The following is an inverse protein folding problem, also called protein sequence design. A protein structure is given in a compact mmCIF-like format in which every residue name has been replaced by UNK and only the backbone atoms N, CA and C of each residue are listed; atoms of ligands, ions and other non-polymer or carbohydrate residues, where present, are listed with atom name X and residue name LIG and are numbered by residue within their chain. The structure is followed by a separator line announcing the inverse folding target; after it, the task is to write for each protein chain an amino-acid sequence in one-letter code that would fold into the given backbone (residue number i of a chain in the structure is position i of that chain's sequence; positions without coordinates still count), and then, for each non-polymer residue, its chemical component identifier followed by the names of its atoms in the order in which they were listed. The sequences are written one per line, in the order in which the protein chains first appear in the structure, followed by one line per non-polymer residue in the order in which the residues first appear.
data_IF_200464587067
#
_entry.id   IF_200464587067
#
_cell.length_a   1.000
_cell.length_b   1.000
_cell.length_c   1.000
_cell.angle_alpha   90.00
_cell.angle_beta   90.00
_cell.angle_gamma   90.00
#
_symmetry.space_group_name_H-M   'P 1'
#
loop_
_entity.id
_entity.type
_entity.pdbx_description
1 polymer ?
#
# COMPACT_ATOMS: atom_id res chain seq x y z
N UNK A 1 -5.06 0.58 -18.18
CA UNK A 1 -6.86 0.71 -18.39
C UNK A 1 -6.09 0.87 -16.72
N UNK A 2 -6.73 1.81 -15.75
CA UNK A 2 -6.72 1.73 -13.88
C UNK A 2 -7.87 0.56 -14.11
N UNK A 3 -7.27 -0.21 -12.99
CA UNK A 3 -7.95 -1.15 -11.92
C UNK A 3 -8.39 -0.80 -10.77
N UNK A 4 -8.32 0.03 -10.34
CA UNK A 4 -8.53 1.09 -8.93
C UNK A 4 -9.62 1.91 -8.97
N UNK A 5 -10.25 2.39 -7.98
CA UNK A 5 -11.15 3.06 -7.98
C UNK A 5 -11.58 3.87 -6.52
N UNK A 6 -11.95 4.91 -5.70
CA UNK A 6 -11.94 5.01 -5.00
C UNK A 6 -12.92 4.31 -4.16
N UNK A 7 -13.29 3.79 -3.31
CA UNK A 7 -14.49 3.42 -2.97
C UNK A 7 -15.74 4.18 -2.38
N UNK A 8 -16.38 3.19 -2.14
CA UNK A 8 -17.92 3.65 -2.00
C UNK A 8 -18.54 3.04 -0.81
N UNK A 9 -19.59 3.61 0.17
CA UNK A 9 -20.61 2.98 0.87
C UNK A 9 -21.34 1.27 0.16
N UNK A 10 -21.86 1.60 -1.08
CA UNK A 10 -21.89 0.59 -1.82
C UNK A 10 -21.28 -1.02 -1.95
N UNK A 11 -19.75 -0.95 -1.79
CA UNK A 11 -19.17 -1.62 -1.90
C UNK A 11 -19.27 -2.88 -0.70
N UNK A 12 -19.59 -1.88 0.61
CA UNK A 12 -19.60 -2.84 1.79
C UNK A 12 -20.45 -4.21 1.50
N UNK A 13 -21.38 -4.54 0.86
CA UNK A 13 -21.90 -5.76 0.67
C UNK A 13 -20.67 -6.95 -0.14
N UNK A 14 -20.18 -6.10 -1.52
CA UNK A 14 -19.05 -6.76 -1.93
C UNK A 14 -18.22 -7.26 -1.52
N UNK A 15 -17.37 -6.12 -0.58
CA UNK A 15 -16.02 -6.39 0.40
C UNK A 15 -16.56 -7.57 1.80
N UNK A 16 -17.89 -7.44 2.32
CA UNK A 16 -18.39 -8.05 2.71
C UNK A 16 -17.92 -9.53 2.18
N UNK A 17 -18.99 -10.48 1.17
CA UNK A 17 -18.29 -11.84 0.80
C UNK A 17 -16.93 -11.77 0.41
N UNK A 18 -16.45 -11.08 0.01
CA UNK A 18 -14.98 -11.11 -0.80
C UNK A 18 -13.97 -11.32 0.62
N UNK A 19 -14.24 -10.33 1.73
CA UNK A 19 -13.46 -10.85 2.98
C UNK A 19 -13.97 -12.08 3.35
N UNK A 20 -15.24 -12.66 3.99
CA UNK A 20 -15.60 -13.88 4.14
C UNK A 20 -15.47 -14.91 3.69
N UNK A 21 -15.02 -14.74 1.88
CA UNK A 21 -14.72 -15.90 1.22
C UNK A 21 -13.02 -16.17 1.36
N UNK A 22 -12.77 -15.34 1.94
CA UNK A 22 -10.83 -15.15 1.80
C UNK A 22 -10.69 -15.47 3.52
N UNK A 23 -11.35 -15.57 4.45
CA UNK A 23 -10.70 -15.37 5.53
C UNK A 23 -9.91 -16.30 5.73
N UNK A 24 -9.66 -17.34 5.94
CA UNK A 24 -8.15 -18.41 6.03
C UNK A 24 -7.15 -17.70 5.00
N UNK A 25 -7.44 -17.80 4.03
CA UNK A 25 -6.46 -17.20 2.66
C UNK A 25 -5.57 -15.86 3.69
N UNK A 26 -6.55 -14.31 3.70
CA UNK A 26 -6.04 -13.62 4.68
C UNK A 26 -5.31 -13.78 6.29
N UNK A 27 -5.63 -14.65 6.46
CA UNK A 27 -5.14 -14.83 8.27
C UNK A 27 -4.37 -14.70 8.46
N UNK A 28 -3.03 -15.26 7.81
CA UNK A 28 -1.54 -15.26 7.76
C UNK A 28 -0.95 -13.87 7.74
N UNK A 29 -1.75 -13.17 6.82
CA UNK A 29 -1.16 -11.89 6.24
C UNK A 29 -2.00 -10.75 7.33
N UNK A 30 -2.91 -10.32 7.74
CA UNK A 30 -3.83 -9.13 8.19
C UNK A 30 -3.62 -9.64 10.14
N UNK A 31 -4.12 -8.54 10.46
CA UNK A 31 -4.34 -8.07 11.57
C UNK A 31 -5.39 -9.06 12.40
N UNK A 32 -5.56 -9.74 13.69
CA UNK A 32 -6.84 -10.18 13.80
C UNK A 32 -8.19 -9.45 13.67
N UNK A 33 -9.28 -10.45 13.23
CA UNK A 33 -10.22 -9.46 12.71
C UNK A 33 -11.37 -10.24 13.81
N UNK A 34 -12.17 -9.96 14.23
CA UNK A 34 -13.61 -9.95 14.76
C UNK A 34 -14.47 -10.63 13.94
N UNK A 35 -15.94 -11.46 13.93
CA UNK A 35 -16.96 -11.80 13.28
C UNK A 35 -17.54 -10.87 12.39
N UNK A 36 -17.30 -9.37 13.28
CA UNK A 36 -18.21 -8.19 12.96
C UNK A 36 -17.55 -7.94 11.41
N UNK A 37 -16.47 -7.83 11.45
CA UNK A 37 -15.41 -7.17 9.97
C UNK A 37 -15.81 -8.08 8.79
N UNK A 38 -16.42 -9.19 9.05
CA UNK A 38 -16.55 -10.28 8.01
C UNK A 38 -17.98 -10.14 7.40
N UNK A 39 -19.28 -8.96 8.09
CA UNK A 39 -20.39 -8.82 7.80
C UNK A 39 -20.50 -7.73 6.89
N UNK A 40 -21.64 -7.22 6.06
CA UNK A 40 -21.87 -5.92 5.62
C UNK A 40 -21.72 -4.62 6.70
N UNK A 41 -22.33 -4.68 7.74
CA UNK A 41 -22.14 -3.82 8.34
C UNK A 41 -21.13 -3.98 8.81
N UNK A 42 -20.33 -4.42 9.70
CA UNK A 42 -19.03 -4.11 10.05
C UNK A 42 -18.15 -3.57 8.58
N UNK A 43 -18.16 -3.66 7.21
CA UNK A 43 -17.19 -3.45 5.69
C UNK A 43 -18.41 -1.95 6.37
N UNK A 44 -19.47 -2.22 5.90
CA UNK A 44 -19.95 -0.55 5.81
C UNK A 44 -19.11 0.60 7.03
N UNK A 45 -19.14 0.24 8.22
CA UNK A 45 -17.97 0.97 9.27
C UNK A 45 -16.85 1.13 9.25
N UNK A 46 -16.10 0.01 8.76
CA UNK A 46 -14.48 0.54 7.88
C UNK A 46 -14.67 1.28 6.30
N UNK A 47 -15.38 1.49 5.49
CA UNK A 47 -15.75 2.43 4.61
C UNK A 47 -15.75 3.52 5.25
N UNK A 48 -17.19 3.95 6.04
CA UNK A 48 -17.14 5.22 6.47
C UNK A 48 -15.73 5.66 7.53
N UNK A 49 -15.14 5.22 8.39
CA UNK A 49 -13.61 4.92 8.80
C UNK A 49 -13.15 5.74 7.82
N UNK A 50 -12.86 5.05 6.67
CA UNK A 50 -11.99 5.00 5.53
C UNK A 50 -12.28 7.04 4.84
N UNK A 51 -13.80 6.64 4.21
CA UNK A 51 -13.94 7.75 3.64
C UNK A 51 -13.98 9.04 4.30
N UNK A 52 -14.28 9.07 5.80
CA UNK A 52 -13.91 10.00 6.95
C UNK A 52 -12.53 10.30 6.80
N UNK A 53 -11.29 9.34 6.35
CA UNK A 53 -10.16 9.80 6.78
C UNK A 53 -9.64 10.37 5.04
N UNK A 54 -10.67 9.97 4.20
CA UNK A 54 -10.07 10.24 2.87
C UNK A 54 -10.32 11.96 2.47
N UNK A 55 -11.37 12.17 3.45
CA UNK A 55 -11.89 13.72 3.17
C UNK A 55 -11.32 14.50 4.20
N UNK A 56 -10.51 13.90 5.08
CA UNK A 56 -9.38 14.90 5.82
C UNK A 56 -7.56 14.40 5.40
N UNK A 57 -7.99 14.03 3.67
CA UNK A 57 -6.78 14.03 3.15
C UNK A 57 -5.70 13.24 3.75
N UNK A 58 -5.81 12.19 4.61
CA UNK A 58 -5.49 11.55 5.51
C UNK A 58 -5.55 10.04 4.83
N UNK A 59 -5.97 9.43 4.25
CA UNK A 59 -5.92 8.53 3.48
C UNK A 59 -6.23 8.29 2.16
N UNK A 60 -6.12 7.32 1.31
CA UNK A 60 -6.42 7.39 -0.04
C UNK A 60 -7.15 5.37 -0.59
N UNK A 61 -8.56 5.76 -0.35
CA UNK A 61 -8.86 4.30 0.14
C UNK A 61 -9.31 3.66 -1.18
N UNK A 62 -9.03 2.75 -2.02
CA UNK A 62 -9.23 2.48 -3.25
C UNK A 62 -9.84 0.68 -2.96
N UNK A 63 -10.69 0.38 -4.19
CA UNK A 63 -11.02 -0.95 -4.70
C UNK A 63 -10.19 -1.35 -5.44
N UNK A 64 -9.77 -2.90 -5.45
CA UNK A 64 -9.29 -3.03 -6.73
C UNK A 64 -10.20 -4.07 -7.45
N UNK A 65 -10.47 -3.66 -8.87
CA UNK A 65 -11.18 -4.08 -9.55
C UNK A 65 -11.11 -5.52 -10.82
N UNK A 66 -11.50 -6.15 -11.00
CA UNK A 66 -11.12 -7.26 -11.95
C UNK A 66 -11.44 -6.37 -13.06
N UNK A 67 -10.96 -7.64 -14.31
CA UNK A 67 -11.43 -7.50 -15.76
C UNK A 67 -13.14 -7.34 -15.92
N UNK A 68 -13.88 -7.87 -15.42
CA UNK A 68 -15.41 -7.55 -15.31
C UNK A 68 -15.88 -6.21 -14.73
N UNK A 69 -14.66 -5.78 -14.03
CA UNK A 69 -15.03 -4.35 -13.04
C UNK A 69 -15.92 -4.95 -11.61
N UNK A 70 -16.09 -5.99 -11.13
CA UNK A 70 -16.07 -6.78 -10.06
C UNK A 70 -15.20 -6.23 -8.93
N UNK A 71 -15.25 -6.13 -7.74
CA UNK A 71 -14.48 -6.14 -6.51
C UNK A 71 -13.59 -7.22 -6.12
N UNK A 72 -12.45 -7.67 -6.28
CA UNK A 72 -11.27 -7.85 -6.31
C UNK A 72 -10.82 -8.25 -5.08
N UNK A 73 -10.36 -7.05 -4.60
CA UNK A 73 -9.52 -6.66 -3.49
C UNK A 73 -9.56 -5.19 -3.07
N UNK A 74 -8.40 -4.43 -2.38
CA UNK A 74 -8.52 -3.85 -1.65
C UNK A 74 -6.97 -2.95 -1.56
N UNK A 75 -6.85 -1.53 -1.93
CA UNK A 75 -5.52 -0.81 -1.54
C UNK A 75 -5.74 0.59 -1.36
N UNK A 76 -4.67 1.01 -0.37
CA UNK A 76 -4.76 2.08 -0.04
C UNK A 76 -3.30 2.79 0.28
N UNK A 77 -3.55 4.19 0.23
CA UNK A 77 -2.67 4.96 1.04
C UNK A 77 -2.85 5.15 2.23
N UNK A 78 -2.34 4.60 3.23
CA UNK A 78 -2.49 5.36 4.67
C UNK A 78 -1.52 6.00 5.18
N UNK A 79 -2.01 6.80 6.05
CA UNK A 79 -1.27 8.07 6.61
C UNK A 79 -0.39 8.65 5.83
N UNK A 80 -1.49 9.29 5.23
CA UNK A 80 -0.59 10.21 4.36
C UNK A 80 -0.20 11.47 5.13
N UNK A 81 1.20 11.61 4.95
CA UNK A 81 1.88 12.69 5.55
C UNK A 81 2.35 13.90 4.98
N UNK A 82 2.02 15.37 5.27
CA UNK A 82 2.16 16.81 4.37
C UNK A 82 3.69 16.95 5.09
N UNK A 83 3.82 18.32 4.70
CA UNK A 83 5.00 19.08 5.07
C UNK A 83 6.33 18.22 4.53
N UNK A 84 7.03 18.36 5.48
CA UNK A 84 9.12 17.67 4.79
C UNK A 84 8.63 16.33 4.41
N UNK A 85 7.70 15.70 5.29
CA UNK A 85 7.72 14.17 4.88
C UNK A 85 7.35 13.95 3.35
N UNK A 86 6.31 14.11 3.16
CA UNK A 86 5.49 14.00 1.71
C UNK A 86 5.46 12.60 1.33
N UNK A 87 4.86 11.89 2.31
CA UNK A 87 5.00 10.24 2.26
C UNK A 87 3.58 9.76 2.70
N UNK A 88 3.44 8.49 2.48
CA UNK A 88 2.25 7.50 2.61
C UNK A 88 2.56 6.09 2.45
N UNK A 89 1.67 4.65 3.48
CA UNK A 89 2.44 4.02 3.29
C UNK A 89 0.94 3.07 2.66
N UNK A 90 2.20 2.40 1.26
CA UNK A 90 0.78 0.99 0.47
C UNK A 90 0.45 0.02 1.40
N UNK A 91 -0.53 -0.07 1.73
CA UNK A 91 -1.75 -1.82 2.17
C UNK A 91 -2.52 -2.33 0.88
N UNK A 92 -2.34 -3.24 0.76
CA UNK A 92 -3.19 -3.86 0.17
C UNK A 92 -3.53 -5.65 0.07
N UNK A 93 -4.25 -6.21 -0.47
CA UNK A 93 -4.59 -7.25 -0.64
C UNK A 93 -5.93 -7.57 -1.61
N UNK A 94 -5.86 -8.87 -2.43
CA UNK A 94 -6.30 -9.42 -3.51
C UNK A 94 -7.14 -10.82 -2.91
N UNK A 95 -7.96 -11.27 -3.34
CA UNK A 95 -8.89 -12.28 -3.46
C UNK A 95 -7.88 -13.43 -3.78
N UNK A 96 -8.28 -14.73 -3.06
CA UNK A 96 -7.44 -15.85 -3.80
C UNK A 96 -7.57 -16.37 -5.24
N UNK A 97 -8.72 -16.39 -5.80
CA UNK A 97 -9.15 -15.99 -7.24
C UNK A 97 -8.27 -15.14 -7.99
N UNK A 98 -8.51 -14.12 -7.32
CA UNK A 98 -7.31 -13.03 -8.54
C UNK A 98 -6.11 -13.22 -8.33
N UNK A 99 -5.47 -13.86 -7.35
CA UNK A 99 -3.89 -14.22 -7.34
C UNK A 99 -2.93 -14.98 -8.16
N UNK A 100 -1.96 -14.18 -8.43
CA UNK A 100 -1.02 -14.38 -9.30
C UNK A 100 -1.31 -14.09 -11.15
N UNK A 101 -2.68 -13.15 -11.00
CA UNK A 101 -3.03 -12.80 -12.23
C UNK A 101 -2.02 -11.19 -12.45
N UNK A 102 -1.57 -10.36 -11.52
CA UNK A 102 -0.93 -9.61 -11.98
C UNK A 102 -1.60 -8.48 -11.27
N UNK A 103 -2.69 -8.48 -10.76
CA UNK A 103 -3.73 -7.21 -10.90
C UNK A 103 -3.51 -6.97 -9.27
N UNK A 104 -2.63 -7.36 -8.56
CA UNK A 104 -2.07 -6.74 -7.17
C UNK A 104 -0.79 -5.30 -8.02
N UNK A 105 -0.18 -6.59 -8.86
CA UNK A 105 1.15 -5.31 -9.84
C UNK A 105 0.71 -4.12 -10.15
N UNK A 106 -0.84 -4.50 -11.18
CA UNK A 106 -1.47 -3.35 -11.31
C UNK A 106 -2.07 -2.12 -10.42
N UNK A 107 -2.53 -2.35 -9.30
CA UNK A 107 -3.11 -1.91 -8.59
C UNK A 107 -1.98 -0.82 -8.12
N UNK A 108 -0.79 -1.10 -7.17
CA UNK A 108 0.16 -0.64 -6.82
C UNK A 108 0.97 0.11 -7.91
N UNK A 109 0.99 -0.29 -9.07
CA UNK A 109 1.23 1.10 -10.32
C UNK A 109 0.71 1.96 -10.58
N UNK A 110 -1.12 1.62 -10.24
CA UNK A 110 -2.20 2.94 -10.37
C UNK A 110 -2.18 3.69 -9.15
N UNK A 111 -1.76 3.03 -7.66
CA UNK A 111 -1.68 3.83 -6.72
C UNK A 111 -0.35 4.51 -6.83
N UNK A 112 0.78 4.12 -7.19
CA UNK A 112 1.90 4.58 -7.49
C UNK A 112 1.85 6.24 -8.19
N UNK A 113 1.04 6.13 -9.04
CA UNK A 113 0.71 7.04 -10.06
C UNK A 113 -0.14 8.19 -9.69
N UNK A 114 -1.17 8.27 -8.70
CA UNK A 114 -2.01 8.83 -8.51
C UNK A 114 -1.06 9.62 -6.97
N UNK A 115 -0.10 8.78 -6.15
CA UNK A 115 0.26 9.29 -4.98
C UNK A 115 1.57 10.19 -5.63
N UNK A 116 2.01 10.56 -6.77
CA UNK A 116 3.45 11.29 -7.32
C UNK A 116 2.79 11.89 -8.16
N UNK A 117 1.81 11.79 -8.79
CA UNK A 117 1.45 12.80 -9.76
C UNK A 117 0.11 13.56 -9.50
N UNK A 118 -0.89 12.77 -8.41
CA UNK A 118 -2.00 13.86 -8.49
C UNK A 118 -1.61 14.01 -7.00
N UNK A 119 -1.68 13.52 -5.95
CA UNK A 119 -1.07 13.85 -4.88
C UNK A 119 -0.01 14.19 -4.68
N UNK A 120 1.16 14.79 -5.33
CA UNK A 120 2.26 15.18 -5.35
C UNK A 120 3.51 14.65 -4.44
N UNK A 121 3.13 13.13 -3.28
CA UNK A 121 3.98 13.02 -2.77
C UNK A 121 5.44 12.44 -3.19
N UNK A 122 6.68 13.01 -2.48
CA UNK A 122 8.08 12.49 -2.72
C UNK A 122 8.22 10.70 -2.44
N UNK A 123 7.76 10.31 -1.60
CA UNK A 123 7.93 8.90 -1.07
C UNK A 123 6.56 8.03 -0.80
N UNK A 124 6.70 6.93 -0.86
CA UNK A 124 5.61 5.49 -0.68
C UNK A 124 6.59 4.57 -0.31
N UNK A 125 6.12 4.27 1.09
CA UNK A 125 6.14 3.42 1.95
C UNK A 125 5.39 2.16 2.08
N UNK A 126 6.01 0.39 1.95
CA UNK A 126 5.63 -0.68 2.47
C UNK A 126 6.28 -1.75 3.46
N UNK A 127 5.59 -2.48 3.84
CA UNK A 127 5.82 -3.38 4.60
C UNK A 127 5.53 -4.91 4.83
N UNK A 128 6.38 -5.87 4.73
CA UNK A 128 5.73 -7.16 4.20
C UNK A 128 6.24 -8.14 5.50
N UNK A 129 5.66 -9.19 5.34
CA UNK A 129 6.36 -10.16 6.75
C UNK A 129 7.65 -10.86 5.96
N UNK A 130 8.62 -11.33 6.63
CA UNK A 130 9.97 -11.73 5.95
C UNK A 130 9.42 -12.69 4.76
N UNK A 131 8.28 -13.57 5.55
CA UNK A 131 7.97 -15.02 4.52
C UNK A 131 7.02 -14.71 3.45
N UNK A 132 6.90 -13.45 3.01
CA UNK A 132 5.51 -12.78 2.39
C UNK A 132 6.21 -12.62 1.04
N UNK A 133 6.65 -13.64 0.38
CA UNK A 133 7.48 -13.50 -1.17
C UNK A 133 6.63 -12.91 -2.26
N UNK A 134 5.07 -13.59 -2.04
CA UNK A 134 4.11 -12.86 -2.86
C UNK A 134 3.97 -11.46 -3.26
N UNK A 135 3.84 -10.89 -2.10
CA UNK A 135 3.93 -9.24 -1.49
C UNK A 135 5.46 -8.49 -2.28
N UNK A 136 5.93 -8.90 -2.02
CA UNK A 136 7.84 -8.80 -2.04
C UNK A 136 8.04 -8.58 -3.41
N UNK A 137 7.49 -9.79 -4.14
CA UNK A 137 7.59 -9.58 -5.69
C UNK A 137 6.90 -8.47 -6.57
N UNK A 138 5.43 -8.61 -5.85
CA UNK A 138 4.84 -7.14 -6.54
C UNK A 138 5.45 -5.90 -6.37
N UNK A 139 5.94 -5.73 -5.14
CA UNK A 139 6.67 -4.46 -4.97
C UNK A 139 8.07 -4.23 -5.37
N UNK A 140 8.95 -5.27 -5.42
CA UNK A 140 10.11 -5.35 -6.42
C UNK A 140 9.63 -4.58 -7.66
N UNK A 141 8.73 -5.69 -8.69
CA UNK A 141 7.66 -5.30 -10.22
C UNK A 141 7.84 -3.81 -10.01
N UNK A 142 7.01 -3.35 -8.96
CA UNK A 142 6.92 -1.39 -8.99
C UNK A 142 7.84 -0.72 -8.87
N UNK A 143 9.04 -0.98 -8.70
CA UNK A 143 10.19 -0.68 -8.43
C UNK A 143 10.43 0.28 -6.76
N UNK A 144 9.74 -0.74 -6.26
CA UNK A 144 9.83 -0.25 -4.55
C UNK A 144 11.33 -1.32 -4.53
N UNK A 145 12.05 -1.24 -3.38
CA UNK A 145 13.48 -1.37 -3.05
C UNK A 145 13.36 -1.06 -1.17
N UNK A 146 13.67 -2.97 -0.59
CA UNK A 146 13.69 -2.74 0.35
C UNK A 146 14.98 -2.17 1.29
N UNK A 147 14.89 -1.07 1.89
CA UNK A 147 15.81 -0.77 2.88
C UNK A 147 15.94 -1.17 4.41
N UNK A 148 15.15 -1.59 5.11
CA UNK A 148 15.70 -2.40 6.76
C UNK A 148 14.91 -3.37 6.84
N UNK A 149 14.88 -4.56 8.16
CA UNK A 149 13.92 -4.96 8.44
C UNK A 149 13.43 -4.39 9.78
N UNK A 150 12.39 -4.18 10.25
CA UNK A 150 12.05 -4.00 11.38
C UNK A 150 11.47 -4.85 12.08
N UNK A 151 12.02 -5.33 13.66
CA UNK A 151 11.88 -6.14 14.37
C UNK A 151 10.35 -6.07 15.27
N UNK A 152 9.55 -7.18 15.52
CA UNK A 152 8.31 -7.07 16.13
C UNK A 152 7.40 -5.71 15.58
N UNK A 153 7.03 -5.40 13.90
CA UNK A 153 6.64 -4.31 13.40
C UNK A 153 5.04 -4.43 13.84
N UNK A 154 4.18 -5.47 13.14
CA UNK A 154 3.16 -5.05 12.88
C UNK A 154 2.79 -6.51 13.78
N UNK A 155 1.67 -6.10 14.55
CA UNK A 155 0.85 -7.27 15.43
C UNK A 155 -0.09 -7.72 14.04
N UNK A 156 0.48 -9.33 13.43
CA UNK A 156 -0.04 -9.91 12.20
C UNK A 156 -0.24 -11.26 13.33
N UNK A 157 -1.85 -12.06 12.43
CA UNK A 157 -2.11 -13.07 13.28
C UNK A 157 -2.00 -13.36 14.62
N UNK A 158 -2.37 -12.27 15.75
CA UNK A 158 -2.41 -11.83 16.97
C UNK A 158 -1.12 -12.03 17.43
N UNK A 159 0.22 -11.94 16.93
CA UNK A 159 1.51 -11.76 17.41
C UNK A 159 2.33 -10.72 16.92
N UNK A 160 3.18 -10.14 17.60
CA UNK A 160 4.12 -9.37 17.06
C UNK A 160 4.95 -9.75 15.78
N UNK A 161 5.24 -9.02 14.70
CA UNK A 161 5.90 -9.71 13.48
C UNK A 161 6.74 -8.97 13.16
N UNK A 162 8.24 -9.41 12.50
CA UNK A 162 9.30 -8.73 11.48
C UNK A 162 8.97 -8.76 10.73
N UNK A 163 9.19 -7.32 9.87
CA UNK A 163 9.07 -6.86 8.69
C UNK A 163 9.89 -6.11 7.62
N UNK A 164 9.99 -6.78 6.67
CA UNK A 164 11.04 -5.78 5.45
C UNK A 164 10.04 -4.48 5.08
N UNK A 165 10.75 -3.14 5.26
CA UNK A 165 10.75 -2.62 4.75
C UNK A 165 10.93 -2.23 3.69
N UNK A 166 9.83 -1.77 2.76
CA UNK A 166 10.31 -0.83 1.55
C UNK A 166 10.04 0.59 1.09
N UNK A 167 10.32 0.87 -0.03
CA UNK A 167 10.27 2.39 0.06
C UNK A 167 10.21 2.83 -1.65
N UNK A 168 9.69 3.47 -2.43
CA UNK A 168 9.36 4.36 -3.72
C UNK A 168 9.61 5.71 -3.17
N UNK A 169 10.78 6.13 -4.21
CA UNK A 169 10.85 7.33 -4.32
C UNK A 169 10.51 8.34 -5.38
N UNK A 170 9.75 9.39 -5.63
CA UNK A 170 9.04 10.04 -6.69
C UNK A 170 10.52 10.41 -7.52
N UNK A 171 10.10 10.12 -9.33
CA UNK A 171 11.01 10.27 -9.96
C UNK A 171 11.26 12.13 -10.28
N UNK A 172 12.48 11.89 -9.91
CA UNK A 172 13.47 13.65 -9.74
C UNK A 172 14.12 13.72 -8.52
N UNK A 173 13.28 12.78 -7.16
CA UNK A 173 14.39 13.20 -6.15
C UNK A 173 16.02 12.46 -5.95
N UNK A 174 16.60 13.63 -5.40
CA UNK A 174 18.47 13.25 -5.20
C UNK A 174 18.46 11.99 -4.49
N UNK A 175 18.97 10.57 -4.93
CA UNK A 175 19.19 9.22 -4.43
C UNK A 175 20.54 9.30 -3.92
N UNK A 176 20.56 9.12 -2.40
CA UNK A 176 21.54 8.41 -1.73
C UNK A 176 21.71 7.23 -1.92
N UNK A 177 22.86 6.66 -2.33
CA UNK A 177 23.30 5.13 -2.76
C UNK A 177 24.88 5.61 -1.50
N UNK A 178 24.97 4.46 -1.13
CA UNK A 178 26.39 3.68 -0.34
C UNK A 178 27.15 3.28 -0.98
N UNK A 179 28.69 3.43 -1.06
CA UNK A 179 29.30 2.62 -1.81
C UNK A 179 30.01 1.68 -0.42
N UNK A 180 30.49 0.67 -1.14
CA UNK A 180 30.65 -0.77 0.05
C UNK A 180 31.69 -0.13 0.88
N UNK A 181 32.46 0.68 0.72
CA UNK A 181 33.44 1.51 2.07
C UNK A 181 32.66 2.58 2.71
N UNK A 182 31.02 2.71 2.64
CA UNK A 182 30.21 3.44 3.02
C UNK A 182 30.31 5.08 2.93
N UNK A 183 30.87 5.08 1.89
CA UNK A 183 30.61 6.57 1.36
C UNK A 183 29.02 6.80 0.52
N UNK A 184 28.82 7.56 0.94
CA UNK A 184 27.78 8.52 0.07
C UNK A 184 28.23 8.56 -1.39
N UNK A 185 27.20 8.44 -1.91
CA UNK A 185 27.06 8.74 -3.51
C UNK A 185 25.74 9.12 -3.78
N UNK A 186 25.88 10.54 -4.05
CA UNK A 186 24.91 10.90 -4.75
C UNK A 186 24.49 10.83 -6.00
N UNK A 187 23.48 10.02 -6.48
CA UNK A 187 22.99 9.83 -7.96
C UNK A 187 22.00 10.49 -7.98
N UNK A 188 21.76 11.28 -9.10
CA UNK A 188 20.90 12.65 -9.77
C UNK A 188 21.32 13.93 -9.73
N UNK A 189 21.12 14.15 -10.73
CA UNK A 189 21.07 15.72 -11.31
C UNK A 189 20.42 16.84 -10.52
N UNK A 190 21.63 17.39 -9.43
CA UNK A 190 21.28 18.52 -9.10
C UNK A 190 20.79 19.86 -10.07
N UNK A 191 19.58 20.46 -10.31
CA UNK A 191 19.43 21.57 -11.04
C UNK A 191 20.29 22.29 -10.16
N UNK A 192 21.03 23.30 -11.09
CA UNK A 192 21.63 24.67 -10.88
C UNK A 192 20.30 25.26 -9.54
N UNK A 193 19.79 26.08 -8.63
CA UNK A 193 18.92 26.60 -8.41
C UNK A 193 18.79 26.28 -6.79
N UNK A 194 18.86 25.30 -6.40
CA UNK A 194 18.88 25.18 -5.14
C UNK A 194 19.76 25.48 -4.14
N UNK A 195 19.99 26.65 -3.42
CA UNK A 195 20.80 27.47 -2.73
C UNK A 195 20.19 26.76 -1.20
N UNK A 196 21.04 25.75 -1.05
CA UNK A 196 20.33 26.03 0.93
C UNK A 196 20.87 27.15 1.59
N UNK A 197 20.52 27.73 2.37
CA UNK A 197 20.85 28.36 3.62
C UNK A 197 21.94 28.36 4.51
#
# INVERSE_FOLDING_TARGET
MTVTRVVSLDDAEALARLVSANRDYLAPWSPLQDDAYFTAEGQREVLIRQLAAYDRGAMLPLAILDSAGAVAGSINLNSIIRGAFQSASVGYWVSESSAGRGLASAAVADVTGLAFGELGLHRLDAATLLHNTPSQRVLLRNGFRPFAVAESYLKIAGRWQDHILFQLLSPGGTTLRYAPDGSAILSGALSAGDDWP
#
